data_IF_656172421965
#
_entry.id   IF_656172421965
#
_cell.length_a   1.000
_cell.length_b   1.000
_cell.length_c   1.000
_cell.angle_alpha   90.00
_cell.angle_beta   90.00
_cell.angle_gamma   90.00
#
_symmetry.space_group_name_H-M   'P 1'
#
loop_
_entity.id
_entity.type
_entity.pdbx_description
1 polymer ?
2 water ?
#
# COMPACT_ATOMS: atom_id res chain seq x y z
N UNK A 1 -10.91 17.36 -5.50
CA UNK A 1 -10.48 16.58 -6.67
C UNK A 1 -9.09 16.01 -6.49
N UNK A 2 -8.80 14.76 -6.93
CA UNK A 2 -7.48 14.16 -6.79
C UNK A 2 -6.40 15.08 -7.39
N UNK A 3 -5.31 15.30 -6.65
CA UNK A 3 -4.19 16.20 -7.07
C UNK A 3 -3.40 15.56 -8.22
N UNK A 4 -3.19 16.24 -9.36
CA UNK A 4 -2.47 15.66 -10.49
C UNK A 4 -0.96 15.56 -10.21
N UNK A 5 -0.39 14.38 -10.42
CA UNK A 5 1.06 14.15 -10.20
C UNK A 5 1.36 13.66 -8.80
N UNK A 6 0.34 13.56 -7.94
CA UNK A 6 0.55 13.10 -6.55
C UNK A 6 0.56 11.56 -6.51
N UNK A 7 1.65 10.99 -5.99
CA UNK A 7 1.80 9.52 -5.86
C UNK A 7 0.95 9.05 -4.67
N UNK A 8 0.40 7.83 -4.76
CA UNK A 8 -0.40 7.29 -3.67
C UNK A 8 0.39 6.17 -3.02
N UNK A 9 0.64 6.30 -1.71
CA UNK A 9 1.44 5.27 -0.98
C UNK A 9 0.69 4.81 0.27
N UNK A 10 0.96 3.58 0.72
CA UNK A 10 0.35 2.99 1.93
C UNK A 10 1.43 2.22 2.70
N UNK A 11 1.28 2.12 4.02
CA UNK A 11 2.27 1.42 4.87
C UNK A 11 1.82 -0.02 5.11
N UNK A 12 2.75 -0.98 5.00
CA UNK A 12 2.44 -2.43 5.19
C UNK A 12 2.50 -2.78 6.68
N UNK A 13 1.35 -3.12 7.26
CA UNK A 13 1.25 -3.50 8.66
C UNK A 13 1.32 -5.01 8.89
N UNK A 14 0.72 -5.78 7.99
CA UNK A 14 0.72 -7.27 8.09
C UNK A 14 0.79 -7.86 6.68
N UNK A 15 1.53 -8.96 6.50
CA UNK A 15 1.59 -9.59 5.18
C UNK A 15 1.64 -11.10 5.35
N UNK A 16 0.98 -11.78 4.42
CA UNK A 16 1.01 -13.23 4.39
C UNK A 16 0.68 -13.65 2.97
N UNK A 17 1.50 -14.55 2.42
CA UNK A 17 1.27 -15.14 1.08
C UNK A 17 0.92 -14.08 0.03
N UNK A 18 1.68 -12.98 -0.03
CA UNK A 18 1.44 -11.94 -1.05
C UNK A 18 0.18 -11.13 -0.83
N UNK A 19 -0.37 -11.12 0.39
CA UNK A 19 -1.55 -10.32 0.69
C UNK A 19 -1.22 -9.48 1.91
N UNK A 20 -1.13 -8.16 1.72
CA UNK A 20 -0.72 -7.22 2.75
C UNK A 20 -1.93 -6.50 3.34
N UNK A 21 -1.95 -6.36 4.66
CA UNK A 21 -2.83 -5.39 5.32
C UNK A 21 -2.05 -4.07 5.42
N UNK A 22 -2.54 -3.03 4.73
CA UNK A 22 -1.82 -1.75 4.61
C UNK A 22 -2.65 -0.64 5.23
N UNK A 23 -1.96 0.42 5.68
CA UNK A 23 -2.60 1.61 6.24
C UNK A 23 -2.54 2.73 5.20
N UNK A 24 -3.70 3.23 4.79
CA UNK A 24 -3.69 4.32 3.84
C UNK A 24 -3.47 5.65 4.56
N UNK A 25 -3.27 6.70 3.75
CA UNK A 25 -2.95 8.02 4.29
C UNK A 25 -4.00 8.49 5.28
N UNK A 26 -5.27 8.21 4.99
CA UNK A 26 -6.32 8.59 5.93
C UNK A 26 -6.34 7.74 7.20
N UNK A 27 -5.43 6.78 7.36
CA UNK A 27 -5.45 5.91 8.53
C UNK A 27 -6.26 4.62 8.39
N UNK A 28 -6.97 4.43 7.28
CA UNK A 28 -7.76 3.21 7.09
C UNK A 28 -6.85 2.05 6.70
N UNK A 29 -7.09 0.88 7.29
CA UNK A 29 -6.29 -0.32 7.04
C UNK A 29 -7.08 -1.32 6.20
N UNK A 30 -6.46 -1.82 5.13
CA UNK A 30 -7.18 -2.76 4.24
C UNK A 30 -6.22 -3.79 3.66
N UNK A 31 -6.76 -4.96 3.31
CA UNK A 31 -6.01 -6.02 2.67
C UNK A 31 -5.81 -5.70 1.20
N UNK A 32 -4.59 -5.85 0.69
CA UNK A 32 -4.37 -5.76 -0.75
C UNK A 32 -3.40 -6.86 -1.15
N UNK A 33 -3.37 -7.16 -2.44
CA UNK A 33 -2.31 -8.01 -2.96
C UNK A 33 -1.08 -7.15 -3.15
N UNK A 34 0.07 -7.66 -2.73
CA UNK A 34 1.32 -6.93 -2.81
C UNK A 34 2.37 -7.81 -3.49
N UNK A 35 3.36 -7.21 -4.19
CA UNK A 35 4.38 -7.99 -4.90
C UNK A 35 5.31 -8.76 -3.96
N UNK A 36 6.04 -9.74 -4.51
CA UNK A 36 7.01 -10.54 -3.72
C UNK A 36 8.15 -9.61 -3.31
N UNK A 37 8.69 -9.80 -2.10
CA UNK A 37 9.78 -8.94 -1.61
C UNK A 37 9.25 -7.86 -0.69
N UNK A 38 7.92 -7.75 -0.59
CA UNK A 38 7.30 -6.73 0.31
C UNK A 38 7.22 -7.33 1.72
N UNK A 39 7.84 -6.67 2.70
CA UNK A 39 7.85 -7.16 4.11
C UNK A 39 7.08 -6.18 4.99
N UNK A 40 6.77 -6.57 6.23
CA UNK A 40 6.03 -5.64 7.13
C UNK A 40 6.94 -4.43 7.36
N UNK A 41 6.35 -3.22 7.35
CA UNK A 41 7.13 -1.99 7.56
C UNK A 41 7.58 -1.37 6.25
N UNK A 42 7.33 -2.06 5.13
CA UNK A 42 7.70 -1.52 3.79
C UNK A 42 6.60 -0.57 3.33
N UNK A 43 6.88 0.21 2.29
CA UNK A 43 5.88 1.17 1.75
C UNK A 43 5.57 0.77 0.30
N UNK A 44 4.28 0.69 -0.04
CA UNK A 44 3.87 0.36 -1.39
C UNK A 44 3.17 1.56 -2.01
N UNK A 45 3.15 1.58 -3.34
CA UNK A 45 2.50 2.62 -4.12
C UNK A 45 1.38 2.02 -4.96
N UNK A 46 0.33 2.80 -5.19
CA UNK A 46 -0.71 2.47 -6.16
C UNK A 46 -0.51 3.36 -7.38
N UNK A 47 -0.15 2.74 -8.51
CA UNK A 47 0.19 3.53 -9.72
C UNK A 47 -0.58 3.04 -10.94
N UNK A 48 -0.92 3.98 -11.83
CA UNK A 48 -1.66 3.65 -13.08
C UNK A 48 -0.72 2.89 -14.01
N UNK A 49 -1.23 1.87 -14.69
CA UNK A 49 -0.42 1.06 -15.64
C UNK A 49 -0.54 1.70 -17.03
#
# INVERSE_FOLDING_TARGET
GPMPGKKVVARVEEILDGVARVKFEDGTKKLIIAPEGVKVGDVVEVKKV
#
